data_IF_916506347990
#
_entry.id   IF_916506347990
#
_cell.length_a   1.000
_cell.length_b   1.000
_cell.length_c   1.000
_cell.angle_alpha   90.00
_cell.angle_beta   90.00
_cell.angle_gamma   90.00
#
_symmetry.space_group_name_H-M   'P 1'
#
loop_
_entity.id
_entity.type
_entity.pdbx_description
1 polymer ?
#
# COMPACT_ATOMS: atom_id res chain seq x y z
N UNK A 1 25.47 -49.62 -43.11
CA UNK A 1 24.33 -49.99 -42.51
C UNK A 1 23.20 -49.28 -42.61
N UNK A 2 21.78 -49.61 -42.41
CA UNK A 2 20.64 -48.32 -42.88
C UNK A 2 20.43 -47.51 -42.17
N UNK A 3 20.77 -45.96 -42.52
CA UNK A 3 19.95 -44.86 -42.30
C UNK A 3 18.37 -45.30 -41.50
N UNK A 4 17.76 -45.43 -40.63
CA UNK A 4 16.34 -44.87 -40.23
C UNK A 4 16.24 -43.39 -39.17
N UNK A 5 16.31 -42.20 -39.94
CA UNK A 5 15.78 -40.92 -39.53
C UNK A 5 14.47 -41.29 -38.63
N UNK A 6 14.32 -40.89 -37.42
CA UNK A 6 12.19 -40.47 -36.88
C UNK A 6 12.32 -39.18 -36.34
N UNK A 7 11.23 -38.46 -37.66
CA UNK A 7 10.98 -37.51 -37.13
C UNK A 7 9.48 -37.61 -36.50
N UNK A 8 9.17 -36.51 -36.10
CA UNK A 8 7.66 -36.87 -35.83
C UNK A 8 7.29 -34.46 -36.34
N UNK A 9 6.71 -34.56 -37.32
CA UNK A 9 6.09 -33.41 -37.48
C UNK A 9 5.47 -32.32 -36.34
N UNK A 10 5.58 -31.08 -36.57
CA UNK A 10 4.91 -30.04 -35.68
C UNK A 10 5.02 -28.96 -36.43
N UNK A 11 5.24 -28.76 -37.51
CA UNK A 11 5.27 -27.24 -38.01
C UNK A 11 3.45 -26.67 -38.13
N UNK A 12 3.63 -25.31 -37.20
CA UNK A 12 2.33 -24.57 -37.38
C UNK A 12 3.40 -23.11 -38.33
N UNK A 13 2.66 -23.13 -38.82
CA UNK A 13 3.16 -21.82 -39.98
C UNK A 13 2.53 -20.05 -39.30
N UNK A 14 3.43 -19.68 -39.69
CA UNK A 14 2.82 -17.95 -40.08
C UNK A 14 1.63 -17.79 -40.45
N UNK A 15 1.00 -16.63 -39.91
CA UNK A 15 0.57 -15.73 -40.60
C UNK A 15 0.23 -14.42 -40.28
N UNK A 16 0.76 -13.61 -40.79
CA UNK A 16 1.31 -12.53 -41.03
C UNK A 16 -0.32 -11.75 -41.66
N UNK A 17 -1.28 -11.16 -41.02
CA UNK A 17 -1.75 -10.24 -41.59
C UNK A 17 -1.28 -8.81 -40.88
N UNK A 18 -0.91 -8.35 -41.66
CA UNK A 18 -1.08 -6.57 -41.77
C UNK A 18 -2.08 -6.22 -42.59
N UNK A 19 -3.38 -5.80 -42.12
CA UNK A 19 -3.80 -4.74 -42.87
C UNK A 19 -4.00 -3.22 -42.25
N UNK A 20 -3.85 -2.00 -42.93
CA UNK A 20 -3.76 -0.57 -42.60
C UNK A 20 -5.32 -0.32 -42.79
N UNK A 21 -5.88 -0.05 -41.46
CA UNK A 21 -7.10 1.49 -42.13
C UNK A 21 -6.68 2.66 -41.33
N UNK A 22 -6.31 3.61 -42.10
CA UNK A 22 -6.32 5.18 -41.33
C UNK A 22 -7.70 5.10 -41.32
N UNK A 23 -8.20 6.63 -40.95
CA UNK A 23 -9.02 6.90 -40.92
C UNK A 23 -9.58 8.20 -39.63
N UNK A 24 -9.31 9.04 -40.06
CA UNK A 24 -9.11 10.76 -39.22
C UNK A 24 -10.48 10.79 -39.40
N UNK A 25 -11.52 11.41 -37.95
CA UNK A 25 -12.11 12.79 -38.50
C UNK A 25 -12.40 13.32 -36.50
N UNK A 26 -12.43 14.39 -36.47
CA UNK A 26 -12.66 15.41 -35.83
C UNK A 26 -13.69 15.52 -34.60
N UNK A 27 -13.19 15.66 -33.61
CA UNK A 27 -14.04 16.86 -32.51
C UNK A 27 -15.07 16.89 -31.64
N UNK A 28 -15.61 17.13 -31.00
CA UNK A 28 -16.72 17.87 -30.42
C UNK A 28 -16.87 17.69 -28.99
N UNK A 29 -16.66 18.97 -28.42
CA UNK A 29 -17.08 19.56 -26.95
C UNK A 29 -16.59 19.00 -25.67
N UNK A 30 -15.95 19.91 -24.92
CA UNK A 30 -15.18 20.02 -23.50
C UNK A 30 -16.78 19.58 -22.51
N UNK A 31 -16.15 18.70 -21.58
CA UNK A 31 -16.46 19.00 -20.05
C UNK A 31 -16.74 17.92 -19.16
N UNK A 32 -15.17 18.12 -18.01
CA UNK A 32 -14.88 18.19 -16.61
C UNK A 32 -15.36 16.43 -16.44
N UNK A 33 -14.10 16.06 -15.54
CA UNK A 33 -14.15 14.88 -14.97
C UNK A 33 -12.75 14.20 -15.16
N UNK A 34 -11.93 14.02 -13.85
CA UNK A 34 -10.02 13.86 -13.57
C UNK A 34 -10.84 12.13 -13.56
N UNK A 35 -10.53 12.42 -14.95
CA UNK A 35 -10.27 9.85 -15.52
C UNK A 35 -9.01 9.64 -14.14
N UNK A 36 -9.34 9.32 -12.95
CA UNK A 36 -9.08 8.35 -12.37
C UNK A 36 -7.73 7.53 -13.37
N UNK A 37 -6.78 7.75 -13.90
CA UNK A 37 -5.88 6.79 -14.35
C UNK A 37 -6.29 5.82 -13.21
N UNK A 38 -6.56 5.15 -13.43
CA UNK A 38 -6.66 3.26 -12.54
C UNK A 38 -5.77 2.67 -14.32
N UNK A 39 -4.27 3.45 -13.80
CA UNK A 39 -3.49 2.28 -14.12
C UNK A 39 -3.53 1.25 -13.39
N UNK A 40 -3.23 0.66 -14.53
CA UNK A 40 -4.03 -1.20 -14.26
C UNK A 40 -2.76 -1.25 -12.89
N UNK A 41 -3.09 -1.50 -11.92
CA UNK A 41 -2.08 -2.15 -10.59
C UNK A 41 -1.75 -2.98 -10.37
N UNK A 42 -0.43 -3.23 -10.87
CA UNK A 42 0.17 -4.53 -10.74
C UNK A 42 0.13 -5.32 -9.47
N UNK A 43 -1.00 -6.32 -9.51
CA UNK A 43 -1.83 -6.97 -8.38
C UNK A 43 -0.70 -8.05 -7.69
N UNK A 44 1.04 -7.28 -8.09
CA UNK A 44 2.33 -8.07 -7.63
C UNK A 44 2.27 -7.40 -6.37
N UNK A 45 2.24 -5.95 -6.80
CA UNK A 45 2.63 -4.98 -5.38
C UNK A 45 1.84 -4.73 -4.56
N UNK A 46 2.69 -4.52 -3.24
CA UNK A 46 1.81 -4.00 -2.10
C UNK A 46 1.73 -3.03 -1.71
N UNK A 47 0.41 -2.35 -1.47
CA UNK A 47 -0.25 -0.60 -1.41
C UNK A 47 0.32 -0.51 0.08
N UNK A 48 -0.02 0.60 0.53
CA UNK A 48 0.10 1.12 1.69
C UNK A 48 -1.00 0.77 2.68
N UNK A 49 -2.09 0.29 2.36
CA UNK A 49 -3.21 -0.09 2.95
C UNK A 49 -3.23 -1.73 3.46
N UNK A 50 -2.58 -2.54 2.24
CA UNK A 50 -2.16 -3.84 2.54
C UNK A 50 -1.00 -3.95 3.63
N UNK A 51 -0.40 -2.90 3.81
CA UNK A 51 1.07 -3.03 4.54
C UNK A 51 0.65 -2.90 6.06
N UNK A 52 -0.20 -1.69 5.91
CA UNK A 52 -1.34 -1.43 7.45
C UNK A 52 -2.05 -2.65 8.16
N UNK A 53 -3.28 -3.63 6.74
CA UNK A 53 -3.53 -4.07 7.33
C UNK A 53 -2.81 -5.47 7.44
N UNK A 54 -1.48 -6.11 6.79
CA UNK A 54 -0.44 -6.90 7.70
C UNK A 54 -0.08 -6.73 8.73
N UNK A 55 0.24 -5.40 9.20
CA UNK A 55 0.03 -4.56 10.30
C UNK A 55 -0.76 -5.39 11.49
N UNK A 56 -1.75 -5.11 11.26
CA UNK A 56 -2.96 -5.36 11.90
C UNK A 56 -2.82 -6.98 12.57
N UNK A 57 -1.97 -8.37 11.74
CA UNK A 57 -1.95 -9.03 11.25
C UNK A 57 -0.87 -9.36 12.68
N UNK A 58 0.42 -8.63 12.69
CA UNK A 58 1.84 -9.03 12.72
C UNK A 58 1.65 -8.62 13.90
N UNK A 59 1.10 -7.42 14.29
CA UNK A 59 1.13 -6.79 15.66
C UNK A 59 -0.13 -6.31 16.39
N UNK A 60 -1.29 -6.72 15.63
CA UNK A 60 -2.78 -6.60 15.89
C UNK A 60 -2.71 -6.59 17.73
N UNK A 61 -2.49 -7.52 18.15
CA UNK A 61 -2.46 -7.72 19.84
C UNK A 61 -2.15 -6.58 20.73
N UNK A 62 -1.21 -5.54 20.05
CA UNK A 62 -0.18 -4.86 20.80
C UNK A 62 -1.64 -3.36 21.31
N UNK A 63 -1.45 -2.90 21.71
CA UNK A 63 -1.78 -1.12 22.04
C UNK A 63 -1.23 -0.25 20.80
N UNK A 64 -2.30 0.63 20.68
CA UNK A 64 -1.75 1.65 19.84
C UNK A 64 -1.41 2.91 20.68
N UNK A 65 -0.22 2.97 20.22
CA UNK A 65 1.15 4.11 21.13
C UNK A 65 1.28 5.69 20.32
N UNK A 66 0.66 6.17 20.42
CA UNK A 66 1.18 7.53 19.73
C UNK A 66 2.25 7.67 18.94
N UNK A 67 3.42 6.94 19.02
CA UNK A 67 4.60 6.41 17.81
C UNK A 67 4.01 5.82 16.51
N UNK A 68 3.07 4.97 17.03
CA UNK A 68 1.55 4.53 15.80
C UNK A 68 1.35 5.29 15.40
N UNK A 69 0.39 6.36 15.79
CA UNK A 69 -0.84 6.91 15.56
C UNK A 69 0.13 8.20 14.50
N UNK A 70 1.68 8.53 14.73
CA UNK A 70 2.35 9.43 13.88
C UNK A 70 2.89 8.89 12.62
N UNK A 71 3.29 7.26 12.70
CA UNK A 71 3.38 6.22 11.45
C UNK A 71 2.34 6.43 10.75
N UNK A 72 1.03 5.94 10.98
CA UNK A 72 -0.30 5.99 10.27
C UNK A 72 -0.52 7.16 9.67
N UNK A 73 -0.34 8.19 10.43
CA UNK A 73 -0.44 9.52 9.61
C UNK A 73 0.18 9.78 8.96
N UNK A 74 1.98 9.65 8.36
CA UNK A 74 2.74 9.69 7.74
C UNK A 74 2.28 8.63 6.28
N UNK A 75 1.71 7.48 6.65
CA UNK A 75 1.37 6.11 5.90
C UNK A 75 0.00 6.55 5.05
N UNK A 76 -0.96 7.50 5.38
CA UNK A 76 -2.28 8.00 5.04
C UNK A 76 -1.88 8.83 4.37
N UNK A 77 -1.29 10.00 4.53
CA UNK A 77 -0.94 11.14 3.43
C UNK A 77 0.15 10.15 2.75
N UNK A 78 0.99 9.85 2.80
CA UNK A 78 1.29 9.16 1.34
C UNK A 78 0.82 8.15 0.59
N UNK A 79 -0.64 7.73 1.16
CA UNK A 79 -1.16 7.03 0.02
C UNK A 79 -2.44 8.38 -0.61
N UNK A 80 -2.63 9.20 -0.06
CA UNK A 80 -3.62 10.19 -0.93
C UNK A 80 -2.36 11.11 -1.26
N UNK A 81 -1.10 11.12 -1.48
CA UNK A 81 -0.40 11.78 -2.20
C UNK A 81 -0.45 13.44 -1.52
N UNK A 82 -0.79 13.48 -0.09
CA UNK A 82 -0.77 15.07 0.41
C UNK A 82 0.25 14.99 1.52
N UNK A 83 0.39 16.37 2.11
CA UNK A 83 1.55 16.43 3.18
C UNK A 83 1.09 16.07 4.04
N UNK A 84 -0.05 15.87 4.60
CA UNK A 84 -1.16 15.52 5.91
C UNK A 84 -1.91 14.76 5.31
N UNK A 85 -2.35 14.19 6.52
CA UNK A 85 -3.29 13.24 6.57
C UNK A 85 -4.30 13.56 6.75
N UNK A 86 -5.87 13.14 6.26
CA UNK A 86 -7.37 13.74 6.24
C UNK A 86 -7.58 13.77 7.88
N UNK A 87 -7.97 14.97 8.17
CA UNK A 87 -8.82 14.82 9.59
C UNK A 87 -10.11 13.93 10.22
N UNK A 88 -10.32 13.17 9.82
CA UNK A 88 -11.02 12.21 9.96
C UNK A 88 -10.56 10.84 9.60
N UNK A 89 -10.05 10.41 8.87
CA UNK A 89 -8.93 9.09 8.78
C UNK A 89 -7.99 8.13 9.45
N UNK A 90 -7.49 7.38 8.98
CA UNK A 90 -6.92 6.55 10.34
C UNK A 90 -6.46 6.77 11.21
N UNK A 91 -5.92 8.02 10.91
CA UNK A 91 -4.55 8.50 11.84
C UNK A 91 -5.35 9.27 12.81
N UNK A 92 -6.15 9.86 12.56
CA UNK A 92 -7.58 10.33 13.37
C UNK A 92 -7.97 9.55 14.65
N UNK A 93 -8.14 8.11 14.08
CA UNK A 93 -8.66 7.18 14.88
C UNK A 93 -7.31 6.09 15.64
N UNK A 94 -6.09 6.33 15.40
CA UNK A 94 -5.36 6.12 15.76
C UNK A 94 -5.00 7.22 17.25
N UNK A 95 -4.77 7.82 16.93
CA UNK A 95 -4.61 8.88 18.15
C UNK A 95 -5.54 8.81 19.08
N UNK A 96 -6.75 8.89 18.74
CA UNK A 96 -8.02 9.00 19.60
C UNK A 96 -7.98 7.64 20.35
N UNK A 97 -7.47 6.22 19.69
CA UNK A 97 -7.19 5.80 20.43
C UNK A 97 -6.23 5.54 21.39
N UNK A 98 -4.68 6.02 20.91
CA UNK A 98 -3.63 6.55 21.63
C UNK A 98 -4.04 7.52 23.08
N UNK A 99 -4.45 8.22 22.88
CA UNK A 99 -5.24 9.19 23.62
C UNK A 99 -5.92 8.51 24.86
N UNK A 100 -7.06 7.46 24.19
CA UNK A 100 -7.41 7.06 25.15
C UNK A 100 -6.96 5.74 25.91
N UNK A 101 -5.94 5.09 25.06
CA UNK A 101 -4.95 4.12 25.88
C UNK A 101 -4.13 4.24 27.06
N UNK A 102 -3.73 5.79 26.91
CA UNK A 102 -3.37 6.50 28.07
C UNK A 102 -4.01 6.81 29.10
N UNK A 103 -4.93 6.70 29.23
CA UNK A 103 -5.69 6.91 30.60
C UNK A 103 -6.68 5.87 31.35
N UNK A 104 -6.90 4.51 29.97
CA UNK A 104 -7.08 3.51 30.23
C UNK A 104 -6.35 2.85 31.44
N UNK A 105 -7.10 2.09 32.60
CA UNK A 105 -6.50 1.49 34.21
C UNK A 105 -6.39 0.09 33.80
N UNK A 106 -7.18 -0.84 32.56
CA UNK A 106 -6.78 -1.67 32.56
C UNK A 106 -6.49 -2.24 30.76
N UNK A 107 -5.38 -2.98 31.01
CA UNK A 107 -4.55 -3.62 29.51
C UNK A 107 -5.86 -3.90 28.55
N UNK A 108 -6.87 -4.98 29.24
CA UNK A 108 -7.33 -5.08 28.46
C UNK A 108 -8.97 -4.17 27.84
N UNK A 109 -8.27 -3.05 28.08
CA UNK A 109 -9.44 -1.98 28.08
C UNK A 109 -9.11 -1.19 26.31
N UNK A 110 -7.63 -1.15 26.19
CA UNK A 110 -6.67 -0.65 25.49
C UNK A 110 -7.05 -0.96 23.70
N UNK A 111 -7.55 0.38 23.23
CA UNK A 111 -7.54 -0.18 21.92
C UNK A 111 -6.25 -1.00 21.12
N UNK A 112 -6.51 -1.78 19.90
CA UNK A 112 -5.21 -2.29 19.75
C UNK A 112 -5.03 -2.15 18.50
N UNK A 113 -3.93 -2.11 17.90
CA UNK A 113 -3.94 -1.56 16.07
C UNK A 113 -4.26 -2.83 15.11
N UNK A 114 -4.62 -3.95 15.60
CA UNK A 114 -5.76 -4.58 15.04
C UNK A 114 -7.21 -4.24 14.70
N UNK A 115 -7.15 -3.11 15.55
CA UNK A 115 -8.98 -2.43 15.99
C UNK A 115 -9.12 -1.55 15.04
N UNK A 116 -7.68 -0.96 14.68
CA UNK A 116 -7.71 0.25 14.14
C UNK A 116 -7.68 -0.19 12.41
N UNK A 117 -6.39 -0.84 12.21
CA UNK A 117 -6.02 -1.19 10.68
C UNK A 117 -6.52 -2.37 10.00
N UNK A 118 -7.59 -3.11 11.10
CA UNK A 118 -7.89 -4.57 9.87
C UNK A 118 -8.80 -4.00 8.61
N UNK A 119 -9.21 -3.13 8.50
CA UNK A 119 -9.90 -2.33 7.60
C UNK A 119 -8.90 -1.16 6.71
N UNK A 120 -8.02 -1.13 6.89
CA UNK A 120 -7.12 -0.04 6.21
C UNK A 120 -7.07 0.26 4.60
N UNK A 121 -7.49 -0.20 4.20
CA UNK A 121 -7.21 -0.63 2.30
C UNK A 121 -8.50 -0.11 2.16
N UNK A 122 -9.47 -0.38 2.28
CA UNK A 122 -11.25 0.03 2.35
C UNK A 122 -11.03 1.56 2.81
N UNK A 123 -10.37 2.15 4.08
CA UNK A 123 -10.56 3.28 4.56
C UNK A 123 -9.67 4.35 4.05
N UNK A 124 -8.40 4.08 3.49
CA UNK A 124 -8.04 5.04 2.74
C UNK A 124 -8.39 5.17 1.28
N UNK A 125 -9.20 6.13 1.31
CA UNK A 125 -9.84 7.02 0.59
C UNK A 125 -8.70 6.96 -1.49
N UNK A 126 -7.61 7.28 -1.08
CA UNK A 126 -6.90 6.77 -2.43
C UNK A 126 -5.77 5.78 -1.62
N UNK A 127 -5.36 4.42 -2.56
CA UNK A 127 -4.13 4.25 -2.19
C UNK A 127 -3.38 3.92 -3.11
N UNK A 128 -1.82 3.51 -3.16
CA UNK A 128 -0.71 3.42 -3.79
C UNK A 128 0.12 2.21 -3.42
N UNK A 129 0.92 1.79 -4.20
CA UNK A 129 2.12 1.06 -4.01
C UNK A 129 3.26 1.58 -3.12
N UNK A 130 3.76 0.64 -2.21
CA UNK A 130 4.76 1.32 -0.94
C UNK A 130 6.02 1.41 -1.89
N UNK A 131 6.22 2.75 -1.77
CA UNK A 131 7.96 2.80 -2.21
C UNK A 131 8.89 3.31 -1.47
N UNK A 132 10.51 3.05 -1.57
CA UNK A 132 10.81 3.78 -0.82
C UNK A 132 10.94 5.01 0.18
N UNK A 133 10.79 6.39 -0.53
CA UNK A 133 10.51 7.08 0.32
C UNK A 133 9.56 7.19 0.97
N UNK A 134 8.30 6.32 1.04
CA UNK A 134 7.10 6.02 1.87
C UNK A 134 7.54 5.47 2.91
N UNK A 135 8.51 4.05 3.08
CA UNK A 135 8.69 4.30 4.04
C UNK A 135 9.45 4.74 4.91
N UNK A 136 10.91 5.53 4.49
CA UNK A 136 11.50 6.45 4.92
C UNK A 136 11.14 7.72 5.73
N UNK A 137 10.03 8.00 5.18
CA UNK A 137 9.08 8.91 5.72
C UNK A 137 8.25 8.82 7.26
N UNK A 138 7.58 7.66 6.58
CA UNK A 138 6.81 6.54 8.09
C UNK A 138 7.93 6.61 8.99
N UNK A 139 8.65 5.71 9.00
CA UNK A 139 9.92 5.82 10.16
C UNK A 139 10.33 6.62 11.05
N UNK A 140 10.47 7.71 9.96
CA UNK A 140 10.81 9.21 10.31
C UNK A 140 9.59 9.68 11.68
N UNK A 141 8.39 9.43 11.11
CA UNK A 141 7.35 9.76 11.73
C UNK A 141 7.68 8.83 13.38
N UNK A 142 7.09 7.26 12.84
CA UNK A 142 7.11 7.11 14.03
C UNK A 142 8.37 7.66 15.03
N UNK A 143 9.78 7.09 14.54
CA UNK A 143 10.71 7.36 15.62
C UNK A 143 11.09 9.03 16.32
N UNK A 144 9.98 10.08 15.71
CA UNK A 144 9.60 11.42 16.20
C UNK A 144 8.43 11.38 17.02
N UNK A 145 7.46 10.21 17.13
CA UNK A 145 6.51 10.17 17.77
C UNK A 145 6.84 9.56 19.05
N UNK A 146 8.15 8.54 19.32
CA UNK A 146 8.80 7.99 20.04
C UNK A 146 9.28 8.65 21.17
N UNK A 147 8.92 8.22 22.46
CA UNK A 147 10.27 9.22 23.63
C UNK A 147 11.32 8.53 23.53
N UNK A 148 11.73 7.15 22.95
CA UNK A 148 12.92 7.16 22.92
C UNK A 148 13.50 6.67 21.75
N UNK A 149 12.91 7.59 20.98
CA UNK A 149 13.39 7.68 19.05
C UNK A 149 13.90 6.35 18.56
N UNK A 150 13.08 5.42 18.58
CA UNK A 150 12.74 4.25 18.38
C UNK A 150 11.64 3.90 17.40
N UNK A 151 11.88 2.96 16.55
CA UNK A 151 10.83 2.50 15.89
C UNK A 151 10.42 0.99 16.17
N UNK A 152 8.61 0.86 16.11
CA UNK A 152 8.26 -0.17 16.83
C UNK A 152 8.63 -1.52 16.38
N UNK A 153 9.31 -2.54 16.64
CA UNK A 153 9.69 -3.80 16.19
C UNK A 153 8.00 -4.53 15.90
N UNK A 154 8.26 -5.11 13.96
CA UNK A 154 7.17 -5.41 13.74
C UNK A 154 5.65 -4.38 14.12
N UNK A 155 5.81 -3.21 13.72
CA UNK A 155 4.89 -1.84 13.64
C UNK A 155 4.68 -1.57 12.38
N UNK A 156 3.82 -0.09 12.38
CA UNK A 156 3.75 0.15 10.52
C UNK A 156 5.33 0.17 9.91
N UNK A 157 5.88 0.98 10.99
CA UNK A 157 7.29 1.74 9.61
C UNK A 157 7.64 0.08 9.60
N UNK A 158 8.09 -0.89 10.40
CA UNK A 158 8.64 -2.29 10.20
C UNK A 158 8.07 -2.55 8.60
N UNK A 159 6.24 -2.88 8.95
CA UNK A 159 5.82 -3.34 7.55
C UNK A 159 5.26 -2.69 6.14
N UNK A 160 5.80 -1.22 6.40
CA UNK A 160 5.94 -0.15 5.33
C UNK A 160 7.17 -0.59 4.44
N UNK A 161 8.32 -0.63 5.31
CA UNK A 161 9.79 -0.70 4.92
C UNK A 161 9.68 -1.99 4.54
N UNK A 162 9.03 -3.13 4.96
CA UNK A 162 9.15 -4.35 4.15
C UNK A 162 8.60 -4.39 3.24
N UNK A 163 7.33 -3.84 3.27
CA UNK A 163 6.27 -3.82 1.75
C UNK A 163 7.24 -2.79 0.49
N UNK A 164 8.05 -2.09 1.24
CA UNK A 164 8.88 -1.15 0.22
C UNK A 164 9.96 -1.61 -0.49
N UNK A 165 10.80 -2.71 0.09
CA UNK A 165 11.71 -4.06 -0.06
C UNK A 165 11.08 -4.83 -1.12
N UNK A 166 10.33 -5.12 -0.74
CA UNK A 166 9.67 -6.78 -1.81
C UNK A 166 8.95 -5.84 -3.09
N UNK A 167 8.72 -4.57 -2.57
CA UNK A 167 7.95 -4.04 -4.35
C UNK A 167 9.21 -3.63 -5.27
N UNK A 168 10.46 -3.09 -4.83
CA UNK A 168 11.38 -3.17 -5.04
C UNK A 168 12.47 -4.51 -6.23
N UNK A 169 11.90 -5.59 -5.72
CA UNK A 169 12.40 -6.77 -6.09
C UNK A 169 11.33 -7.37 -7.04
N UNK A 170 10.27 -6.51 -7.13
CA UNK A 170 9.25 -7.26 -8.11
C UNK A 170 8.77 -5.27 -9.63
N UNK A 171 10.72 -4.59 -9.47
CA UNK A 171 10.35 -3.42 -10.65
C UNK A 171 10.87 -4.22 -11.47
#
# INVERSE_FOLDING_TARGET
>A
MRIHVMQPVGQYTEAVEDDAADGAAAEVGELGGGLQAGAARDGTKITIGEALEATAFSAGDQPVEPSDAAAIAAAEARASGTDEAPPDGLAARARAAADANALALREEDRATLRDVLADATSRLGADKEVEREDAARVVGAEVRGDPDAAARPGGVAASIATAARLNRGRQ
#
